data_IF_591612614692
#
_entry.id   IF_591612614692
#
_cell.length_a   1.000
_cell.length_b   1.000
_cell.length_c   1.000
_cell.angle_alpha   90.00
_cell.angle_beta   90.00
_cell.angle_gamma   90.00
#
_symmetry.space_group_name_H-M   'P 1'
#
loop_
_entity.id
_entity.type
_entity.pdbx_description
1 polymer ?
#
# COMPACT_ATOMS: atom_id res chain seq x y z
N UNK A 1 15.75 11.05 -33.75
CA UNK A 1 16.84 10.34 -32.73
C UNK A 1 15.89 9.80 -31.84
N UNK A 2 17.12 8.31 -31.70
CA UNK A 2 16.13 7.51 -30.33
C UNK A 2 16.62 7.86 -29.45
N UNK A 3 16.16 7.46 -28.09
CA UNK A 3 16.11 7.57 -26.30
C UNK A 3 17.07 6.78 -26.47
N UNK A 4 17.28 5.90 -26.99
CA UNK A 4 18.60 4.64 -26.65
C UNK A 4 19.77 5.29 -27.30
N UNK A 5 20.18 5.78 -28.33
CA UNK A 5 20.92 6.40 -28.65
C UNK A 5 21.92 7.70 -27.82
N UNK A 6 20.75 8.78 -27.63
CA UNK A 6 20.65 9.70 -26.46
C UNK A 6 21.31 8.84 -25.55
N UNK A 7 21.05 8.14 -24.80
CA UNK A 7 21.66 7.67 -23.26
C UNK A 7 22.99 7.29 -23.76
N UNK A 8 23.17 6.43 -24.98
CA UNK A 8 24.77 5.83 -24.97
C UNK A 8 25.42 7.08 -25.12
N UNK A 9 25.44 8.06 -25.74
CA UNK A 9 26.06 8.81 -26.08
C UNK A 9 26.35 10.10 -24.94
N UNK A 10 24.87 10.02 -24.00
CA UNK A 10 24.96 10.35 -22.15
C UNK A 10 26.13 9.71 -21.89
N UNK A 11 26.05 9.06 -21.87
CA UNK A 11 27.05 7.30 -20.94
C UNK A 11 28.04 7.62 -21.36
N UNK A 12 28.80 7.62 -22.22
CA UNK A 12 30.08 7.91 -22.94
C UNK A 12 30.59 8.60 -22.83
N UNK A 13 29.89 9.93 -22.56
CA UNK A 13 30.34 11.69 -21.95
C UNK A 13 30.88 11.35 -20.46
N UNK A 14 29.55 10.79 -19.82
CA UNK A 14 30.36 10.83 -18.59
C UNK A 14 31.24 10.00 -18.15
N UNK A 15 31.48 9.16 -18.74
CA UNK A 15 32.43 8.09 -18.57
C UNK A 15 34.19 8.55 -18.25
N UNK A 16 34.36 9.28 -19.56
CA UNK A 16 35.27 10.13 -19.05
C UNK A 16 35.51 11.31 -18.67
N UNK A 17 34.44 11.78 -17.82
CA UNK A 17 34.88 13.01 -17.16
C UNK A 17 34.65 12.89 -15.46
N UNK A 18 34.53 11.29 -15.25
CA UNK A 18 34.08 10.68 -13.86
C UNK A 18 35.58 10.03 -13.29
N UNK A 19 36.58 10.07 -13.17
CA UNK A 19 37.29 9.22 -13.08
C UNK A 19 36.62 8.42 -11.99
N UNK A 20 37.26 7.02 -12.06
CA UNK A 20 37.09 5.90 -11.23
C UNK A 20 36.99 6.34 -9.25
N UNK A 21 38.09 6.97 -8.88
CA UNK A 21 38.04 6.98 -7.92
C UNK A 21 37.28 7.96 -7.23
N UNK A 22 37.33 9.26 -8.07
CA UNK A 22 35.66 9.97 -7.83
C UNK A 22 34.35 9.61 -7.58
N UNK A 23 34.65 8.71 -8.53
CA UNK A 23 33.19 7.82 -8.30
C UNK A 23 33.28 7.37 -7.34
N UNK A 24 34.06 6.17 -6.41
CA UNK A 24 34.12 5.76 -5.47
C UNK A 24 33.79 6.52 -4.35
N UNK A 25 34.68 7.90 -4.54
CA UNK A 25 34.44 9.15 -3.66
C UNK A 25 32.89 9.52 -3.09
N UNK A 26 32.06 9.74 -4.08
CA UNK A 26 30.85 10.47 -3.99
C UNK A 26 30.09 9.18 -3.81
N UNK A 27 30.18 7.78 -4.31
CA UNK A 27 29.68 6.84 -3.76
C UNK A 27 29.80 6.20 -1.92
N UNK A 28 31.09 6.28 -1.39
CA UNK A 28 31.09 6.22 -0.16
C UNK A 28 30.54 7.43 0.27
N UNK A 29 30.82 8.88 0.27
CA UNK A 29 30.39 10.11 0.38
C UNK A 29 28.94 9.79 0.60
N UNK A 30 28.04 9.31 -0.44
CA UNK A 30 26.36 9.51 -0.39
C UNK A 30 26.22 8.11 0.90
N UNK A 31 26.80 7.25 0.52
CA UNK A 31 27.14 5.89 1.61
C UNK A 31 26.60 6.53 3.21
N UNK A 32 28.07 7.18 3.53
CA UNK A 32 28.40 7.97 4.67
C UNK A 32 27.19 8.76 4.94
N UNK A 33 26.13 9.32 4.31
CA UNK A 33 25.51 10.97 4.41
C UNK A 33 24.21 9.63 5.02
N UNK A 34 23.93 8.60 4.14
CA UNK A 34 23.17 7.75 4.45
C UNK A 34 23.31 7.24 6.17
N UNK A 35 24.26 6.75 5.87
CA UNK A 35 24.45 6.24 7.36
C UNK A 35 24.51 6.91 8.49
N UNK A 36 24.72 8.23 8.26
CA UNK A 36 24.78 9.31 9.74
C UNK A 36 23.37 9.97 9.61
N UNK A 37 22.42 9.84 8.31
CA UNK A 37 20.83 10.41 8.38
C UNK A 37 20.53 9.15 9.25
N UNK A 38 20.74 7.81 9.30
CA UNK A 38 20.38 7.03 9.81
C UNK A 38 20.97 7.33 11.26
N UNK A 39 22.17 7.29 11.66
CA UNK A 39 22.33 7.46 13.41
C UNK A 39 21.67 8.79 13.76
N UNK A 40 21.39 9.60 13.01
CA UNK A 40 20.83 10.88 13.76
C UNK A 40 19.18 10.91 13.52
N UNK A 41 18.97 10.28 13.12
CA UNK A 41 17.05 9.92 13.13
C UNK A 41 16.95 8.61 13.41
N UNK A 42 17.44 7.73 14.75
CA UNK A 42 17.11 6.16 14.99
C UNK A 42 15.71 6.08 15.49
N UNK A 43 14.47 7.12 15.16
CA UNK A 43 12.96 6.42 15.42
C UNK A 43 12.85 5.23 14.59
N UNK A 44 12.86 4.76 14.25
CA UNK A 44 12.69 3.25 13.70
C UNK A 44 12.83 1.99 13.76
N UNK A 45 13.45 2.07 15.53
CA UNK A 45 13.54 0.77 15.86
C UNK A 45 12.88 0.61 17.63
N UNK A 46 11.53 0.23 17.30
CA UNK A 46 10.37 -0.01 18.41
C UNK A 46 10.85 -1.15 19.70
N UNK A 47 11.79 -0.36 20.54
CA UNK A 47 12.10 -1.18 21.75
C UNK A 47 11.17 -2.01 22.51
N UNK A 48 10.00 -1.69 22.19
CA UNK A 48 9.15 -2.25 23.16
C UNK A 48 8.02 -3.16 23.06
N UNK A 49 8.27 -4.16 22.94
CA UNK A 49 6.87 -5.36 23.42
C UNK A 49 6.32 -4.97 25.03
N UNK A 50 5.89 -4.42 25.30
CA UNK A 50 5.28 -4.71 26.79
C UNK A 50 4.18 -5.98 26.82
N UNK A 51 5.24 -6.99 27.20
CA UNK A 51 4.84 -8.30 28.01
C UNK A 51 3.75 -8.08 29.32
N UNK A 52 2.50 -7.82 29.36
CA UNK A 52 1.73 -7.22 30.32
C UNK A 52 1.02 -8.82 30.50
N UNK A 53 1.55 -9.33 31.53
CA UNK A 53 0.86 -10.60 32.06
C UNK A 53 -0.66 -10.47 32.79
N UNK A 54 -1.58 -11.09 32.15
CA UNK A 54 -3.21 -11.16 32.40
C UNK A 54 -3.02 -11.99 33.96
N UNK A 55 -3.61 -11.39 35.06
CA UNK A 55 -4.08 -12.08 36.15
C UNK A 55 -5.37 -12.30 35.92
N UNK A 56 -5.74 -13.26 36.32
CA UNK A 56 -7.23 -13.39 36.04
C UNK A 56 -8.60 -13.26 37.28
N UNK A 57 -8.82 -12.13 36.64
CA UNK A 57 -9.93 -11.44 38.35
C UNK A 57 -11.18 -11.57 37.85
N UNK A 58 -12.63 -11.97 38.17
CA UNK A 58 -13.82 -11.06 37.93
C UNK A 58 -14.27 -10.47 38.07
N UNK A 59 -15.10 -9.84 37.16
CA UNK A 59 -16.44 -9.03 37.05
C UNK A 59 -16.76 -7.97 38.21
N UNK A 60 -16.70 -6.46 37.52
CA UNK A 60 -18.61 -5.59 37.94
C UNK A 60 -18.36 -4.78 37.24
N UNK A 61 -19.80 -4.94 36.26
CA UNK A 61 -20.19 -3.59 35.57
C UNK A 61 -20.38 -2.31 36.45
N UNK A 62 -20.37 -1.02 35.94
CA UNK A 62 -20.86 0.09 36.14
C UNK A 62 -20.51 1.02 35.00
N UNK A 63 -21.59 2.12 34.45
CA UNK A 63 -22.11 2.86 33.62
C UNK A 63 -20.95 3.97 33.13
N UNK A 64 -21.55 4.42 31.68
CA UNK A 64 -21.05 5.28 31.01
C UNK A 64 -20.87 6.64 31.55
N UNK A 65 -20.20 7.76 31.47
CA UNK A 65 -20.08 9.04 31.77
C UNK A 65 -19.18 9.73 30.83
N UNK A 66 -19.52 10.79 30.11
CA UNK A 66 -19.66 11.14 29.05
C UNK A 66 -18.81 12.81 28.85
N UNK A 67 -18.22 13.02 28.21
CA UNK A 67 -17.35 14.51 27.83
C UNK A 67 -16.02 14.55 28.13
N UNK A 68 -16.11 15.27 26.43
CA UNK A 68 -15.46 16.16 25.79
C UNK A 68 -13.45 16.36 25.92
N UNK A 69 -13.10 16.54 24.72
CA UNK A 69 -12.26 17.51 23.92
C UNK A 69 -10.49 17.77 25.16
N UNK A 70 -9.81 17.93 24.70
CA UNK A 70 -8.84 18.47 24.72
C UNK A 70 -7.42 17.78 23.90
N UNK A 71 -6.83 19.22 22.68
CA UNK A 71 -6.06 19.09 22.05
C UNK A 71 -4.44 18.71 22.45
N UNK A 72 -4.04 17.33 21.04
CA UNK A 72 -2.32 17.80 20.74
C UNK A 72 -1.51 17.76 22.51
N UNK A 73 0.15 17.17 21.55
CA UNK A 73 0.78 16.83 20.13
C UNK A 73 1.59 15.21 20.06
N UNK A 74 2.07 15.20 18.85
CA UNK A 74 3.19 14.38 18.56
C UNK A 74 3.63 12.84 18.32
N UNK A 75 3.94 12.10 17.52
CA UNK A 75 4.49 11.64 17.08
C UNK A 75 4.24 10.15 16.78
N UNK A 76 5.29 9.40 15.83
CA UNK A 76 5.25 8.55 15.47
C UNK A 76 5.29 7.86 13.90
N UNK A 77 6.31 7.28 12.98
CA UNK A 77 5.68 6.53 12.00
C UNK A 77 6.13 4.88 12.68
N UNK A 78 5.28 4.38 11.79
CA UNK A 78 6.24 3.63 10.40
C UNK A 78 5.39 2.46 9.59
N UNK A 79 5.62 2.22 8.72
CA UNK A 79 5.16 1.34 7.42
C UNK A 79 5.58 -0.15 8.32
N UNK A 80 4.35 -0.94 8.11
CA UNK A 80 4.83 -2.45 6.88
C UNK A 80 5.35 -3.31 7.36
N UNK A 81 5.11 -4.96 7.80
CA UNK A 81 4.99 -5.72 6.73
C UNK A 81 4.90 -6.71 5.95
N UNK A 82 5.04 -7.23 5.32
CA UNK A 82 4.94 -8.21 3.97
C UNK A 82 5.49 -9.34 4.56
N UNK A 83 5.24 -10.80 4.08
CA UNK A 83 3.59 -11.36 3.90
C UNK A 83 3.71 -12.56 4.73
N UNK A 84 2.85 -12.76 5.21
CA UNK A 84 2.07 -13.95 5.97
C UNK A 84 0.84 -13.86 5.89
N UNK A 85 0.07 -14.96 5.10
CA UNK A 85 -1.24 -15.06 5.02
C UNK A 85 -2.38 -14.88 5.72
N UNK A 86 -2.79 -13.45 6.17
CA UNK A 86 -3.74 -12.84 7.10
C UNK A 86 -4.87 -12.99 6.21
N UNK A 87 -5.80 -13.69 7.25
CA UNK A 87 -7.40 -14.05 7.08
C UNK A 87 -8.23 -12.69 6.05
N UNK A 88 -9.14 -13.29 5.52
CA UNK A 88 -9.24 -12.33 4.20
C UNK A 88 -10.76 -11.82 4.90
N UNK A 89 -10.58 -10.84 5.99
CA UNK A 89 -11.03 -10.16 6.55
C UNK A 89 -11.52 -8.82 7.38
N UNK A 90 -11.29 -7.52 5.91
CA UNK A 90 -11.41 -6.41 6.89
C UNK A 90 -10.08 -5.33 5.94
N UNK A 91 -11.09 -4.89 4.41
CA UNK A 91 -10.58 -3.84 4.14
C UNK A 91 -10.40 -2.70 4.63
N UNK A 92 -11.62 -2.93 5.36
CA UNK A 92 -12.02 -1.24 6.51
C UNK A 92 -11.09 -0.80 7.72
N UNK A 93 -11.10 -1.60 8.26
CA UNK A 93 -10.65 -1.30 9.81
C UNK A 93 -8.65 -0.46 9.74
N UNK A 94 -8.13 -1.00 9.13
CA UNK A 94 -6.45 -0.23 9.12
C UNK A 94 -6.77 1.06 8.03
N UNK A 95 -7.15 0.98 6.95
CA UNK A 95 -7.13 1.54 6.03
C UNK A 95 -7.86 2.85 6.88
N UNK A 96 -8.95 2.92 7.67
CA UNK A 96 -9.84 3.94 7.80
C UNK A 96 -9.49 4.30 9.39
N UNK A 97 -8.22 3.26 10.01
CA UNK A 97 -7.77 4.44 10.76
C UNK A 97 -6.47 5.11 10.54
N UNK A 98 -5.87 4.62 9.16
CA UNK A 98 -4.99 5.44 8.58
C UNK A 98 -5.47 6.80 7.87
N UNK A 99 -6.48 6.69 7.62
CA UNK A 99 -7.22 7.82 7.02
C UNK A 99 -7.49 9.06 8.61
N UNK A 100 -7.91 8.45 9.38
CA UNK A 100 -8.29 9.44 10.31
C UNK A 100 -7.24 10.13 10.98
N UNK A 101 -6.12 9.58 10.51
CA UNK A 101 -4.80 10.07 11.24
C UNK A 101 -4.23 11.09 10.06
N UNK A 102 -4.60 11.38 9.01
CA UNK A 102 -4.47 11.77 7.95
C UNK A 102 -2.74 11.20 6.73
N UNK A 103 -3.16 9.73 7.12
CA UNK A 103 -1.87 8.80 6.97
C UNK A 103 -2.44 8.75 5.08
N UNK A 104 -2.49 9.38 4.04
CA UNK A 104 -3.90 8.78 3.08
C UNK A 104 -3.15 7.94 2.06
N UNK A 105 -1.62 7.56 2.32
CA UNK A 105 -1.13 7.42 0.86
C UNK A 105 -1.17 5.93 1.89
N UNK A 106 -0.64 5.67 2.78
CA UNK A 106 -0.55 4.43 3.84
C UNK A 106 -2.36 3.74 3.64
N UNK A 107 -3.19 4.56 3.57
CA UNK A 107 -4.91 4.19 3.55
C UNK A 107 -5.00 3.77 2.44
N UNK A 108 -4.53 4.43 1.21
CA UNK A 108 -4.50 4.13 -0.25
C UNK A 108 -4.20 2.70 -0.87
N UNK A 109 -2.84 2.30 -0.06
CA UNK A 109 -2.31 0.96 -0.20
C UNK A 109 -2.93 0.14 0.57
N UNK A 110 -3.04 -0.02 1.49
CA UNK A 110 -4.14 -0.63 2.40
C UNK A 110 -5.47 -1.53 1.85
N UNK A 111 -6.06 -0.57 1.40
CA UNK A 111 -6.92 -0.76 1.00
C UNK A 111 -6.71 -1.17 -0.98
N UNK A 112 -6.37 -0.85 -1.70
CA UNK A 112 -5.98 -1.99 -2.79
C UNK A 112 -5.45 -3.18 -2.40
N UNK A 113 -4.53 -3.41 -1.07
CA UNK A 113 -4.58 -4.89 -0.62
C UNK A 113 -5.32 -5.58 -0.28
N UNK A 114 -6.17 -4.81 0.37
CA UNK A 114 -7.94 -5.29 0.84
C UNK A 114 -8.48 -5.76 -0.45
N UNK A 115 -8.80 -5.17 -1.54
CA UNK A 115 -9.28 -5.30 -3.15
C UNK A 115 -8.54 -6.32 -3.40
N UNK A 116 -7.65 -6.72 -3.70
CA UNK A 116 -6.64 -7.69 -4.03
C UNK A 116 -7.17 -9.13 -3.22
N UNK A 117 -7.01 -9.15 -1.75
CA UNK A 117 -7.41 -10.11 -0.88
C UNK A 117 -8.51 -10.07 -1.36
N UNK A 118 -9.65 -9.80 -1.33
CA UNK A 118 -11.10 -10.07 -2.01
C UNK A 118 -10.82 -11.05 -3.56
N UNK A 119 -10.65 -10.33 -4.32
CA UNK A 119 -10.17 -11.45 -5.32
C UNK A 119 -9.80 -12.67 -5.16
N UNK A 120 -8.96 -12.89 -4.24
CA UNK A 120 -7.80 -14.03 -3.82
C UNK A 120 -8.79 -14.77 -3.26
N UNK A 121 -9.34 -14.48 -2.13
CA UNK A 121 -10.37 -14.90 -1.14
C UNK A 121 -11.76 -15.40 -2.03
N UNK A 122 -12.15 -14.99 -2.50
CA UNK A 122 -13.27 -15.44 -3.47
C UNK A 122 -12.97 -16.60 -4.90
N UNK A 123 -11.92 -16.56 -4.95
CA UNK A 123 -10.82 -17.44 -5.97
C UNK A 123 -11.10 -17.06 -7.48
N UNK A 124 -11.79 -15.71 -7.17
CA UNK A 124 -11.50 -15.20 -8.76
C UNK A 124 -10.24 -15.18 -9.82
N UNK A 125 -9.30 -14.91 -8.73
CA UNK A 125 -7.78 -15.48 -9.69
C UNK A 125 -7.06 -15.84 -8.33
N UNK A 126 -6.13 -17.02 -8.99
CA UNK A 126 -4.81 -18.23 -8.14
C UNK A 126 -3.68 -17.53 -7.84
N UNK A 127 -3.48 -16.77 -6.82
CA UNK A 127 -1.76 -15.64 -6.42
C UNK A 127 -1.02 -16.96 -6.43
N UNK A 128 -0.05 -16.81 -7.12
CA UNK A 128 1.10 -17.94 -7.22
C UNK A 128 1.93 -16.77 -6.70
N UNK A 129 3.27 -17.53 -6.07
CA UNK A 129 4.85 -16.74 -6.05
C UNK A 129 5.28 -16.03 -7.11
N UNK A 130 5.90 -14.81 -7.43
CA UNK A 130 6.29 -14.21 -8.30
C UNK A 130 5.19 -13.64 -9.17
N UNK A 131 3.70 -13.79 -8.80
CA UNK A 131 2.81 -13.07 -9.79
C UNK A 131 3.02 -11.71 -9.07
N UNK A 132 3.10 -10.81 -10.37
CA UNK A 132 2.75 -9.17 -10.26
C UNK A 132 1.70 -8.68 -10.06
N UNK A 133 1.50 -7.56 -9.73
CA UNK A 133 -0.60 -7.01 -9.47
C UNK A 133 -0.58 -6.84 -11.04
N UNK A 134 0.05 -6.47 -12.39
CA UNK A 134 -0.37 -6.17 -13.33
C UNK A 134 -1.11 -7.79 -14.01
N UNK A 135 -0.19 -8.97 -13.91
CA UNK A 135 -0.69 -9.61 -14.01
C UNK A 135 -2.18 -10.51 -13.20
N UNK A 136 -2.22 -10.24 -11.85
CA UNK A 136 -3.45 -10.87 -11.20
C UNK A 136 -4.52 -9.86 -12.08
N UNK A 137 -4.20 -8.49 -11.68
CA UNK A 137 -5.67 -7.36 -12.91
C UNK A 137 -6.17 -8.01 -13.81
N UNK A 138 -5.25 -8.44 -14.81
CA UNK A 138 -5.27 -9.21 -16.22
C UNK A 138 -5.91 -10.18 -15.90
N UNK A 139 -5.77 -11.09 -15.22
CA UNK A 139 -6.29 -12.53 -14.83
C UNK A 139 -7.61 -12.27 -14.24
N UNK A 140 -7.84 -11.35 -12.83
CA UNK A 140 -9.11 -10.95 -12.58
C UNK A 140 -9.96 -10.79 -13.34
N UNK A 141 -9.52 -9.41 -14.64
CA UNK A 141 -10.16 -9.24 -15.76
C UNK A 141 -10.93 -9.97 -16.63
N UNK A 142 -9.69 -11.17 -17.05
CA UNK A 142 -10.12 -12.53 -18.04
C UNK A 142 -11.08 -13.01 -17.24
N UNK A 143 -11.44 -13.33 -16.32
CA UNK A 143 -12.49 -14.15 -15.35
C UNK A 143 -13.51 -13.02 -15.12
N UNK A 144 -13.49 -12.21 -14.82
CA UNK A 144 -14.80 -11.45 -14.54
C UNK A 144 -14.58 -10.08 -15.03
N UNK A 145 -14.67 -9.58 -16.19
CA UNK A 145 -14.92 -7.94 -16.79
C UNK A 145 -15.29 -7.30 -16.18
N UNK A 146 -16.34 -6.83 -15.30
CA UNK A 146 -16.79 -6.10 -14.31
C UNK A 146 -15.48 -5.62 -13.14
N UNK A 147 -14.95 -6.57 -12.91
CA UNK A 147 -13.96 -5.80 -11.96
C UNK A 147 -13.06 -5.54 -12.40
N UNK A 148 -12.52 -5.19 -13.80
CA UNK A 148 -11.29 -4.64 -14.42
C UNK A 148 -11.50 -3.08 -13.95
N UNK A 149 -12.30 -2.35 -14.79
CA UNK A 149 -12.60 -1.06 -14.43
C UNK A 149 -12.13 -0.62 -13.24
N UNK A 150 -12.77 -0.69 -12.14
CA UNK A 150 -12.42 -0.22 -10.88
C UNK A 150 -10.92 -0.51 -10.00
N UNK A 151 -10.62 -2.37 -10.47
CA UNK A 151 -9.11 -2.34 -10.30
C UNK A 151 -8.00 -1.64 -10.94
N UNK A 152 -8.05 -1.54 -11.92
CA UNK A 152 -7.52 -0.38 -12.99
C UNK A 152 -7.44 1.20 -12.28
N UNK A 153 -8.51 1.92 -12.32
CA UNK A 153 -8.50 3.04 -11.59
C UNK A 153 -8.22 2.83 -9.63
N UNK A 154 -8.15 1.83 -9.43
CA UNK A 154 -7.70 1.65 -7.86
C UNK A 154 -5.87 1.66 -8.25
N UNK A 155 -5.49 1.24 -9.12
CA UNK A 155 -3.95 0.10 -9.27
C UNK A 155 -3.16 2.03 -10.15
N UNK A 156 -4.22 2.72 -10.57
CA UNK A 156 -4.08 4.23 -11.27
C UNK A 156 -3.67 5.22 -10.12
N UNK A 157 -4.72 5.34 -8.89
CA UNK A 157 -4.31 6.04 -7.95
C UNK A 157 -2.71 5.72 -7.15
N UNK A 158 -2.98 4.32 -6.44
CA UNK A 158 -1.64 3.67 -6.08
C UNK A 158 -0.08 4.49 -7.05
N UNK A 159 -0.42 3.85 -8.30
CA UNK A 159 0.99 4.22 -9.10
C UNK A 159 1.26 5.99 -8.77
N UNK A 160 0.19 6.69 -9.05
CA UNK A 160 0.21 8.16 -8.68
C UNK A 160 0.98 8.50 -7.42
N UNK A 161 0.26 8.11 -6.51
CA UNK A 161 0.52 8.35 -5.33
C UNK A 161 2.54 7.85 -4.77
N UNK A 162 3.28 6.51 -5.04
CA UNK A 162 3.89 5.94 -4.82
C UNK A 162 4.77 6.50 -6.28
N UNK A 163 4.91 6.18 -7.23
CA UNK A 163 5.38 5.89 -8.12
C UNK A 163 5.99 7.61 -8.68
N UNK A 164 4.77 8.20 -9.02
CA UNK A 164 4.80 9.71 -9.54
C UNK A 164 5.49 10.76 -8.21
N UNK A 165 5.33 10.09 -7.05
CA UNK A 165 5.15 10.96 -5.62
C UNK A 165 4.26 12.17 -5.55
N UNK A 166 3.00 11.62 -6.37
CA UNK A 166 1.96 12.96 -5.89
C UNK A 166 1.40 13.45 -4.37
N UNK A 167 1.24 14.30 -3.99
CA UNK A 167 0.88 14.57 -2.74
C UNK A 167 -0.48 13.23 -2.35
N UNK A 168 -0.71 12.70 -1.18
CA UNK A 168 -1.74 12.38 -0.74
C UNK A 168 -2.80 12.92 -0.44
N UNK A 169 -4.01 12.68 -0.34
CA UNK A 169 -5.23 13.62 -0.04
C UNK A 169 -6.48 12.83 -0.06
N UNK A 170 -7.15 13.68 1.01
CA UNK A 170 -8.52 12.89 1.53
C UNK A 170 -9.21 12.64 0.62
N UNK A 171 -9.13 13.11 -1.12
CA UNK A 171 -10.10 12.82 -2.25
C UNK A 171 -9.93 11.31 -2.81
N UNK A 172 -8.08 11.11 -2.54
CA UNK A 172 -7.86 9.99 -3.00
C UNK A 172 -7.96 8.57 -2.36
N UNK A 173 -8.32 8.96 -0.56
CA UNK A 173 -8.48 7.93 0.14
C UNK A 173 -10.11 7.59 0.14
N UNK A 174 -11.12 8.45 -0.40
CA UNK A 174 -12.02 8.80 -0.75
C UNK A 174 -12.76 7.74 -2.28
N UNK A 175 -11.78 8.16 -2.98
CA UNK A 175 -12.11 7.34 -4.48
C UNK A 175 -11.66 6.14 -4.30
N UNK A 176 -10.70 5.54 -3.25
CA UNK A 176 -10.60 4.46 -3.67
C UNK A 176 -11.81 3.56 -2.31
N UNK A 177 -11.97 4.20 -1.61
CA UNK A 177 -13.29 3.54 -0.88
C UNK A 177 -14.62 3.16 -1.90
N UNK A 178 -14.82 4.48 -2.74
CA UNK A 178 -15.62 3.59 -3.76
C UNK A 178 -15.44 2.83 -4.92
N UNK A 179 -14.55 2.72 -5.27
CA UNK A 179 -13.64 2.16 -5.85
C UNK A 179 -14.04 0.76 -5.80
N UNK A 180 -13.17 0.39 -4.41
CA UNK A 180 -13.35 -0.81 -3.38
C UNK A 180 -14.78 -1.32 -3.38
N UNK A 181 -15.95 -0.44 -2.90
CA UNK A 181 -17.31 -0.43 -2.96
C UNK A 181 -17.80 -1.09 -4.44
N UNK A 182 -17.51 -0.79 -5.62
CA UNK A 182 -18.08 -0.66 -6.95
C UNK A 182 -16.80 -2.23 -7.06
N UNK A 183 -15.56 -2.63 -6.99
CA UNK A 183 -15.46 -4.27 -6.36
C UNK A 183 -15.92 -5.23 -6.23
N UNK A 184 -16.55 -4.74 -4.60
CA UNK A 184 -17.20 -5.34 -4.09
C UNK A 184 -18.55 -6.15 -4.29
N UNK A 185 -19.18 -4.70 -4.93
CA UNK A 185 -20.67 -5.03 -5.46
C UNK A 185 -20.38 -6.34 -7.09
N UNK A 186 -19.26 -5.23 -7.83
CA UNK A 186 -19.34 -6.40 -9.09
C UNK A 186 -19.16 -7.94 -8.45
N UNK A 187 -18.42 -8.26 -7.58
CA UNK A 187 -17.92 -9.86 -6.74
C UNK A 187 -19.27 -9.88 -6.18
N UNK A 188 -19.80 -8.82 -6.08
CA UNK A 188 -21.36 -10.12 -5.29
C UNK A 188 -22.26 -10.36 -6.46
N UNK A 189 -22.36 -9.68 -7.69
CA UNK A 189 -23.09 -10.10 -8.82
C UNK A 189 -23.37 -11.45 -8.99
N UNK A 190 -23.86 -12.11 -8.96
CA UNK A 190 -24.28 -13.16 -9.85
C UNK A 190 -23.94 -12.96 -11.14
N UNK A 191 -23.09 -14.48 -11.63
CA UNK A 191 -22.48 -14.43 -13.00
C UNK A 191 -23.72 -14.62 -14.08
N UNK A 192 -24.05 -13.61 -15.13
CA UNK A 192 -25.09 -13.90 -15.76
C UNK A 192 -25.28 -15.21 -16.43
N UNK A 193 -26.24 -15.76 -15.83
CA UNK A 193 -26.51 -17.29 -16.73
C UNK A 193 -27.07 -17.10 -18.07
N UNK A 194 -25.76 -17.60 -19.04
CA UNK A 194 -26.14 -17.23 -20.51
C UNK A 194 -27.35 -18.20 -20.65
N UNK A 195 -28.55 -17.41 -21.29
CA UNK A 195 -29.77 -18.26 -21.87
C UNK A 195 -29.38 -19.53 -22.46
N UNK A 196 -30.48 -20.15 -21.87
CA UNK A 196 -30.43 -21.40 -22.78
C UNK A 196 -31.00 -21.14 -24.20
N UNK A 197 -30.55 -21.01 -25.21
CA UNK A 197 -30.50 -21.45 -26.42
C UNK A 197 -31.25 -22.67 -27.01
N UNK A 198 -32.40 -22.99 -26.44
CA UNK A 198 -33.17 -23.92 -27.53
C UNK A 198 -33.04 -23.99 -28.91
#
# INVERSE_FOLDING_TARGET
MSLSRWWTETTAALGDHLPLPLAALLLLLTAGLVALGWYHHPAWVPRRLPRLRLPRLRRARLPRLRRHRGTGPAAGGTAAPAPDAAPPDGTGPLADQLAAQGRYAEAVRERLRGMLGELVARRVVEQRPGMTVAELTSAATARRPPVGPPLAAAAGIFSDLWYAQRPAAAEHDRRMRELAAELHRALAAPAPQGGERT
#
